data_IF_314535109768
#
_entry.id   IF_314535109768
#
_cell.length_a   1.000
_cell.length_b   1.000
_cell.length_c   1.000
_cell.angle_alpha   90.00
_cell.angle_beta   90.00
_cell.angle_gamma   90.00
#
_symmetry.space_group_name_H-M   'P 1'
#
loop_
_entity.id
_entity.type
_entity.pdbx_description
1 polymer ?
#
# COMPACT_ATOMS: atom_id res chain seq x y z
N UNK A 1 12.23 5.52 5.94
CA UNK A 1 10.46 6.17 4.52
C UNK A 1 10.76 6.90 3.57
N UNK A 2 10.41 6.04 2.70
CA UNK A 2 10.88 7.02 1.30
C UNK A 2 9.89 8.01 0.91
N UNK A 3 10.22 9.32 0.93
CA UNK A 3 9.65 10.36 0.37
C UNK A 3 9.40 10.66 -0.99
N UNK A 4 7.88 11.12 -0.90
CA UNK A 4 7.70 11.10 -2.42
C UNK A 4 7.56 12.37 -2.85
N UNK A 5 8.48 12.98 -2.25
CA UNK A 5 9.10 14.20 -3.41
C UNK A 5 10.08 13.56 -4.25
N UNK A 6 11.03 12.60 -3.96
CA UNK A 6 11.50 12.22 -5.16
C UNK A 6 10.99 11.44 -5.82
N UNK A 7 9.62 11.47 -6.74
CA UNK A 7 9.46 10.83 -7.63
C UNK A 7 8.35 11.50 -8.29
N UNK A 8 8.50 11.45 -9.60
CA UNK A 8 7.43 12.55 -10.36
C UNK A 8 5.99 11.62 -10.50
N UNK A 9 5.48 12.49 -10.66
CA UNK A 9 3.50 12.32 -11.00
C UNK A 9 3.79 11.30 -11.73
N UNK A 10 3.97 11.22 -13.26
CA UNK A 10 3.90 9.62 -13.33
C UNK A 10 4.25 8.55 -12.97
N UNK A 11 5.68 8.67 -12.49
CA UNK A 11 6.13 7.30 -11.33
C UNK A 11 5.29 7.47 -10.36
N UNK A 12 4.36 8.21 -9.57
CA UNK A 12 3.78 7.78 -8.45
C UNK A 12 2.32 7.42 -8.60
N UNK A 13 1.60 7.89 -10.22
CA UNK A 13 0.21 7.37 -11.17
C UNK A 13 0.51 5.65 -11.48
N UNK A 14 1.34 5.44 -11.88
CA UNK A 14 2.15 3.86 -12.67
C UNK A 14 2.17 3.03 -11.26
N UNK A 15 3.14 3.36 -9.97
CA UNK A 15 3.07 2.50 -8.72
C UNK A 15 1.42 2.07 -8.38
N UNK A 16 0.56 3.54 -8.42
CA UNK A 16 -0.59 3.29 -7.95
C UNK A 16 -1.42 2.30 -8.72
N UNK A 17 -1.25 2.51 -9.96
CA UNK A 17 -1.98 1.62 -10.79
C UNK A 17 -1.70 0.26 -10.66
N UNK A 18 -0.38 -0.06 -10.43
CA UNK A 18 0.34 -1.75 -10.11
C UNK A 18 -0.05 -1.97 -8.89
N UNK A 19 -0.82 -1.06 -7.95
CA UNK A 19 -0.96 -1.09 -6.30
C UNK A 19 -2.29 -1.79 -6.80
N UNK A 20 -3.11 -1.31 -7.23
CA UNK A 20 -4.64 -1.55 -7.44
C UNK A 20 -4.75 -2.73 -8.14
N UNK A 21 -3.56 -2.69 -9.64
CA UNK A 21 -4.09 -4.07 -10.17
C UNK A 21 -3.60 -5.43 -9.79
N UNK A 22 -2.55 -5.02 -8.56
CA UNK A 22 -2.53 -6.27 -7.79
C UNK A 22 -3.37 -6.43 -6.43
N UNK A 23 -4.37 -5.75 -6.26
CA UNK A 23 -5.48 -6.20 -5.50
C UNK A 23 -4.96 -4.94 -4.07
N UNK A 24 -4.09 -4.65 -3.76
CA UNK A 24 -3.37 -4.27 -2.88
C UNK A 24 -2.32 -4.86 -2.30
N UNK A 25 -1.36 -5.80 -2.80
CA UNK A 25 -0.40 -6.42 -2.49
C UNK A 25 0.59 -5.86 -2.48
N UNK A 26 1.01 -5.14 -1.92
CA UNK A 26 2.20 -4.30 -2.18
C UNK A 26 3.78 -4.74 -2.32
N UNK A 27 4.04 -5.98 -1.69
CA UNK A 27 5.58 -6.52 -2.58
C UNK A 27 4.85 -7.29 -3.35
N UNK A 28 3.88 -8.06 -4.40
CA UNK A 28 3.73 -8.28 -5.38
C UNK A 28 3.95 -6.92 -6.79
N UNK A 29 3.14 -5.55 -6.00
CA UNK A 29 3.26 -4.71 -7.25
C UNK A 29 4.40 -4.30 -7.38
N UNK A 30 5.22 -4.17 -6.33
CA UNK A 30 6.66 -3.67 -6.64
C UNK A 30 7.61 -4.68 -7.30
N UNK A 31 7.76 -6.09 -7.36
CA UNK A 31 8.09 -6.73 -8.25
C UNK A 31 7.58 -6.35 -9.48
N UNK A 32 6.38 -6.73 -9.64
CA UNK A 32 5.82 -6.65 -11.16
C UNK A 32 6.36 -4.62 -11.90
N UNK A 33 6.02 -3.89 -10.98
CA UNK A 33 6.93 -2.84 -11.34
C UNK A 33 7.92 -2.21 -11.69
N UNK A 34 8.84 -3.07 -10.73
CA UNK A 34 10.28 -3.48 -11.44
C UNK A 34 10.64 -3.90 -12.53
N UNK A 35 10.05 -5.05 -12.78
CA UNK A 35 10.10 -5.87 -14.15
C UNK A 35 9.47 -5.14 -15.14
N UNK A 36 7.80 -3.97 -15.09
CA UNK A 36 7.95 -3.32 -16.08
C UNK A 36 9.02 -2.48 -16.71
N UNK A 37 9.05 -1.75 -15.24
CA UNK A 37 10.29 -0.99 -15.50
C UNK A 37 11.81 -0.50 -15.03
N UNK A 38 12.64 -1.44 -15.33
CA UNK A 38 13.73 -2.03 -15.08
C UNK A 38 14.57 -0.81 -15.05
N UNK A 39 14.70 0.06 -15.62
CA UNK A 39 15.31 1.09 -16.13
C UNK A 39 15.42 2.71 -15.67
N UNK A 40 13.79 2.61 -14.30
CA UNK A 40 13.35 3.64 -14.04
C UNK A 40 13.41 4.05 -12.73
N UNK A 41 14.14 5.00 -12.53
CA UNK A 41 14.74 5.84 -11.37
C UNK A 41 14.13 6.71 -10.88
N UNK A 42 13.83 7.01 -9.33
CA UNK A 42 14.37 6.05 -8.15
C UNK A 42 13.65 4.79 -8.39
N UNK A 43 13.70 3.72 -7.78
CA UNK A 43 13.71 2.34 -7.54
C UNK A 43 12.73 2.45 -6.46
N UNK A 44 11.13 2.42 -6.77
CA UNK A 44 10.47 2.28 -5.41
C UNK A 44 10.84 1.24 -4.09
N UNK A 45 10.38 1.55 -2.75
CA UNK A 45 9.81 -0.10 -2.37
C UNK A 45 8.97 -0.34 -1.76
N UNK A 46 8.35 -1.33 -1.43
CA UNK A 46 7.07 -1.78 -1.23
C UNK A 46 6.05 -1.18 -0.41
N UNK A 47 6.70 0.06 0.83
CA UNK A 47 6.44 0.53 1.66
C UNK A 47 5.61 2.28 0.33
N UNK A 48 6.36 2.36 -0.77
CA UNK A 48 5.93 3.40 -1.29
C UNK A 48 4.43 3.24 -1.80
N UNK A 49 4.28 2.30 -1.76
CA UNK A 49 2.72 1.91 -3.03
C UNK A 49 2.21 1.77 -1.65
N UNK A 50 2.28 1.36 -0.43
CA UNK A 50 1.42 1.53 0.88
C UNK A 50 0.92 3.07 1.04
N UNK A 51 2.04 3.88 0.70
CA UNK A 51 2.16 5.46 1.43
C UNK A 51 1.08 6.11 -0.40
N UNK A 52 1.56 6.08 -0.96
CA UNK A 52 0.47 6.53 -2.13
C UNK A 52 -0.97 6.18 -2.29
N UNK A 53 -1.29 5.10 -1.78
CA UNK A 53 -2.47 4.42 -1.41
C UNK A 53 -3.08 5.24 -0.36
N UNK A 54 -1.92 4.81 0.55
CA UNK A 54 -2.63 6.08 1.90
C UNK A 54 -3.31 7.67 1.94
N UNK A 55 -2.26 7.99 1.01
CA UNK A 55 -2.09 9.60 0.73
C UNK A 55 -3.32 10.03 0.05
N UNK A 56 -3.78 9.25 -1.04
CA UNK A 56 -4.60 9.41 -2.36
C UNK A 56 -6.14 8.88 -1.72
N UNK A 57 -5.89 8.04 -0.30
CA UNK A 57 -7.50 8.25 0.57
C UNK A 57 -7.49 9.09 1.14
N UNK A 58 -6.49 9.33 1.98
CA UNK A 58 -6.64 10.68 3.04
C UNK A 58 -7.03 12.08 2.91
N UNK A 59 -6.34 12.01 1.30
CA UNK A 59 -6.19 13.72 0.75
C UNK A 59 -6.28 14.08 -0.04
N UNK A 60 -6.74 12.47 -1.40
CA UNK A 60 -7.52 12.99 -2.93
C UNK A 60 -5.93 13.04 -3.19
N UNK A 61 -6.21 13.90 -4.94
CA UNK A 61 -5.35 14.44 -5.56
C UNK A 61 -4.86 15.61 -5.64
N UNK A 62 -5.19 16.08 -4.17
CA UNK A 62 -4.73 17.38 -3.80
C UNK A 62 -3.28 17.66 -3.27
N UNK A 63 -2.40 18.72 -4.45
CA UNK A 63 -0.89 18.85 -4.49
C UNK A 63 -0.84 19.11 -3.46
N UNK A 64 -0.02 18.71 -1.82
CA UNK A 64 0.64 18.90 -0.87
C UNK A 64 1.60 19.97 -1.95
N UNK A 65 1.66 21.41 -2.10
CA UNK A 65 2.97 21.96 -1.94
C UNK A 65 3.56 21.48 -0.41
N UNK A 66 5.02 20.85 -1.25
CA UNK A 66 5.94 20.51 -0.05
C UNK A 66 6.65 21.08 0.20
N UNK A 67 6.65 22.72 -0.02
CA UNK A 67 7.06 23.50 0.60
C UNK A 67 6.59 23.62 2.50
N UNK A 68 7.30 23.85 3.22
CA UNK A 68 7.02 24.07 4.42
C UNK A 68 6.14 23.57 5.32
N UNK A 69 6.84 22.90 6.80
CA UNK A 69 6.45 23.29 8.26
C UNK A 69 6.30 21.75 8.50
N UNK A 70 6.97 21.39 9.51
CA UNK A 70 6.33 20.85 10.66
C UNK A 70 5.83 19.38 11.19
N UNK A 71 6.63 18.54 12.26
CA UNK A 71 6.54 17.28 12.53
C UNK A 71 5.87 16.69 13.91
N UNK A 72 4.94 16.46 14.45
CA UNK A 72 5.04 14.64 14.79
C UNK A 72 4.14 13.68 14.15
N UNK A 73 5.13 12.99 13.89
CA UNK A 73 5.18 11.13 13.75
C UNK A 73 4.76 10.58 15.05
N UNK A 74 3.69 10.37 15.51
CA UNK A 74 3.08 9.57 16.41
C UNK A 74 1.91 8.88 15.48
N UNK A 75 2.63 7.41 15.53
CA UNK A 75 1.52 6.12 15.22
C UNK A 75 2.26 5.10 15.54
N UNK A 76 3.31 4.65 16.66
CA UNK A 76 3.55 3.27 16.08
C UNK A 76 2.52 1.97 16.25
N UNK A 77 2.26 1.66 15.35
CA UNK A 77 1.74 0.28 15.47
C UNK A 77 2.71 -0.70 14.75
N UNK A 78 2.75 -2.15 15.79
CA UNK A 78 3.84 -2.25 15.89
C UNK A 78 3.28 -3.93 15.37
N UNK A 79 3.85 -4.53 14.25
CA UNK A 79 3.95 -6.06 14.66
C UNK A 79 3.33 -6.82 14.28
N UNK A 80 1.39 -6.17 13.94
CA UNK A 80 0.40 -6.81 13.45
C UNK A 80 0.17 -7.23 11.92
N UNK A 81 1.07 -6.11 10.90
CA UNK A 81 0.85 -5.99 9.83
C UNK A 81 1.26 -7.28 8.76
N UNK A 82 2.44 -7.61 9.23
CA UNK A 82 3.17 -8.61 8.59
C UNK A 82 2.92 -10.04 8.69
N UNK A 83 2.54 -10.28 9.69
CA UNK A 83 1.52 -11.63 10.34
C UNK A 83 0.21 -11.97 9.16
N UNK A 84 -0.54 -10.80 9.16
CA UNK A 84 -1.81 -10.47 8.71
C UNK A 84 -1.25 -10.72 6.92
N UNK A 85 -0.26 -10.41 6.42
CA UNK A 85 0.00 -10.07 5.09
C UNK A 85 0.57 -11.42 4.58
N UNK A 86 1.00 -12.18 5.31
CA UNK A 86 1.70 -13.62 5.36
C UNK A 86 0.54 -14.66 5.53
N UNK A 87 -0.47 -14.44 5.47
CA UNK A 87 -1.44 -15.33 5.63
C UNK A 87 -2.70 -15.24 4.68
N UNK A 88 -2.92 -13.96 4.56
CA UNK A 88 -3.11 -13.03 2.89
C UNK A 88 -2.69 -14.07 1.56
N UNK A 89 -1.60 -13.91 1.40
CA UNK A 89 -0.47 -14.74 0.48
C UNK A 89 -0.82 -16.22 0.48
N UNK A 90 -1.10 -16.48 1.54
CA UNK A 90 -1.54 -18.17 1.64
C UNK A 90 -3.37 -18.21 0.99
N UNK A 91 -3.92 -17.65 1.39
CA UNK A 91 -5.95 -17.77 0.64
C UNK A 91 -6.00 -16.37 0.09
N UNK A 92 -5.61 -16.24 -1.23
CA UNK A 92 -6.15 -15.38 -2.02
C UNK A 92 -7.61 -14.77 -2.10
N UNK A 93 -8.60 -15.84 -1.62
CA UNK A 93 -9.56 -15.35 -1.29
C UNK A 93 -10.25 -14.29 -0.82
N UNK A 94 -9.84 -14.27 0.48
CA UNK A 94 -10.02 -13.65 1.71
C UNK A 94 -9.36 -12.23 1.09
N UNK A 95 -10.25 -11.62 0.69
CA UNK A 95 -10.53 -9.87 0.72
C UNK A 95 -9.83 -9.23 2.58
N UNK A 96 -9.14 -8.35 2.28
CA UNK A 96 -8.42 -7.57 3.45
C UNK A 96 -9.63 -6.73 4.14
N UNK A 97 -10.84 -6.45 3.26
CA UNK A 97 -11.75 -5.82 3.45
C UNK A 97 -12.31 -6.42 4.01
N UNK A 98 -13.26 -7.35 3.89
CA UNK A 98 -14.08 -8.30 4.49
C UNK A 98 -13.51 -8.83 6.05
N UNK A 99 -12.24 -9.28 6.45
CA UNK A 99 -11.36 -9.08 7.39
C UNK A 99 -11.30 -8.07 8.29
N UNK A 100 -10.76 -6.61 7.82
CA UNK A 100 -10.74 -5.65 8.64
C UNK A 100 -12.69 -5.09 9.38
N UNK A 101 -13.54 -5.82 8.44
CA UNK A 101 -15.01 -5.69 9.06
C UNK A 101 -15.43 -6.61 9.96
N UNK A 102 -15.02 -7.79 9.78
CA UNK A 102 -14.97 -8.56 10.83
C UNK A 102 -13.90 -8.69 12.13
N UNK A 103 -13.53 -8.16 12.33
CA UNK A 103 -12.35 -8.36 13.36
C UNK A 103 -13.25 -7.76 14.41
N UNK A 104 -13.75 -8.54 15.40
CA UNK A 104 -14.93 -8.45 16.32
C UNK A 104 -15.54 -9.79 16.41
N UNK A 105 -16.10 -10.32 15.05
CA UNK A 105 -17.12 -10.91 14.98
C UNK A 105 -16.84 -12.39 14.52
N UNK A 106 -17.28 -13.76 15.41
CA UNK A 106 -16.66 -14.85 14.99
C UNK A 106 -16.90 -15.34 13.95
N UNK A 107 -16.16 -16.01 12.71
CA UNK A 107 -16.24 -16.36 11.10
C UNK A 107 -17.53 -17.27 11.66
N UNK A 108 -18.41 -17.00 10.42
CA UNK A 108 -19.24 -18.03 10.07
C UNK A 108 -18.39 -19.28 9.97
N UNK A 109 -18.58 -20.62 10.32
CA UNK A 109 -18.25 -21.42 9.68
C UNK A 109 -18.64 -22.16 8.25
N UNK A 110 -18.26 -22.17 7.31
CA UNK A 110 -18.64 -22.31 5.75
C UNK A 110 -19.76 -22.92 5.83
N UNK A 111 -20.87 -23.23 5.10
CA UNK A 111 -22.11 -23.77 4.67
C UNK A 111 -21.66 -24.42 3.29
N UNK A 112 -21.31 -25.56 3.06
CA UNK A 112 -20.75 -26.76 1.64
C UNK A 112 -21.27 -26.14 0.45
#
# INVERSE_FOLDING_TARGET
MARLSMFGNNHIADMHYYYGMHHGVARVACRAYIAAFPNRQPVPTYRTFITIHRLFSEWGLRRRNLGGQGRPAALQLGNTEEEILDEVFRNPSISLRYRRRNLGRGFPQSIH
#
